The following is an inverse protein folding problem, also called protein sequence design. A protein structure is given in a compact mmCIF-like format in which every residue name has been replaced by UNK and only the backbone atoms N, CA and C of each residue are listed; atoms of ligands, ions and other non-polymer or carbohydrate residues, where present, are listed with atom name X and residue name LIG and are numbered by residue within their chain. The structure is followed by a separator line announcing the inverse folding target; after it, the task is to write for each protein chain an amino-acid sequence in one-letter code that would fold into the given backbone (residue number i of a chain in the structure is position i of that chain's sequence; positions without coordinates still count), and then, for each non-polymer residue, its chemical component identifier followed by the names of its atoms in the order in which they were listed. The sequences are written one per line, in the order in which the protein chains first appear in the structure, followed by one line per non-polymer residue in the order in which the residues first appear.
data_IF_107861339065
#
_entry.id   IF_107861339065
#
_cell.length_a   1.000
_cell.length_b   1.000
_cell.length_c   1.000
_cell.angle_alpha   90.00
_cell.angle_beta   90.00
_cell.angle_gamma   90.00
#
_symmetry.space_group_name_H-M   'P 1'
#
loop_
_entity.id
_entity.type
_entity.pdbx_description
1 polymer ?
#
# COMPACT_ATOMS: atom_id res chain seq x y z
N UNK A 1 -12.64 2.43 19.06
CA UNK A 1 -11.72 2.14 18.12
C UNK A 1 -12.67 0.85 17.83
N UNK A 2 -13.10 0.72 16.25
CA UNK A 2 -13.64 -0.82 16.10
C UNK A 2 -12.72 -1.73 15.90
N UNK A 3 -12.76 -2.66 16.54
CA UNK A 3 -11.30 -3.45 16.00
C UNK A 3 -11.85 -3.76 14.54
N UNK A 4 -10.69 -4.13 13.78
CA UNK A 4 -10.92 -4.63 12.79
C UNK A 4 -10.99 -6.19 12.86
N UNK A 5 -11.94 -7.27 12.57
CA UNK A 5 -11.30 -8.51 12.59
C UNK A 5 -10.67 -8.73 12.38
N UNK A 6 -9.73 -9.82 12.93
CA UNK A 6 -8.65 -11.03 11.87
C UNK A 6 -8.52 -10.90 10.56
N UNK A 7 -9.57 -11.43 10.25
CA UNK A 7 -10.24 -11.21 9.14
C UNK A 7 -9.62 -10.35 7.69
N UNK A 8 -9.82 -9.30 8.56
CA UNK A 8 -10.33 -7.54 7.15
C UNK A 8 -8.22 -7.19 7.81
N UNK A 9 -7.99 -7.43 8.62
CA UNK A 9 -6.79 -7.35 8.60
C UNK A 9 -5.40 -8.37 7.82
N UNK A 10 -5.89 -9.45 7.68
CA UNK A 10 -5.49 -10.31 6.76
C UNK A 10 -5.86 -10.55 5.21
N UNK A 11 -6.55 -9.87 4.86
CA UNK A 11 -6.87 -8.73 3.52
C UNK A 11 -6.37 -8.01 3.22
N UNK A 12 -6.88 -7.13 4.20
CA UNK A 12 -5.88 -5.77 4.11
C UNK A 12 -3.76 -6.08 3.78
N UNK A 13 -3.40 -6.74 4.19
CA UNK A 13 -2.05 -6.92 4.21
C UNK A 13 -1.69 -8.07 3.22
N UNK A 14 -3.18 -8.62 2.11
CA UNK A 14 -2.84 -9.35 0.93
C UNK A 14 -3.14 -8.41 -0.07
N UNK A 15 -3.72 -7.35 0.13
CA UNK A 15 -4.07 -6.54 -1.27
C UNK A 15 -2.60 -5.61 -1.44
N UNK A 16 -2.04 -5.46 0.43
CA UNK A 16 -0.88 -3.99 0.28
C UNK A 16 0.35 -4.87 -0.41
N UNK A 17 0.43 -6.35 0.31
CA UNK A 17 1.89 -7.05 -0.82
C UNK A 17 1.55 -7.06 -1.92
N UNK A 18 -0.03 -7.25 -2.33
CA UNK A 18 -0.04 -7.24 -4.39
C UNK A 18 0.53 -6.19 -4.42
N UNK A 19 0.22 -5.22 -4.31
CA UNK A 19 0.34 -3.53 -4.49
C UNK A 19 1.83 -3.29 -4.38
N UNK A 20 2.53 -3.49 -3.34
CA UNK A 20 3.62 -4.09 -3.23
C UNK A 20 4.79 -5.06 -4.62
N UNK A 21 4.41 -5.85 -4.39
CA UNK A 21 4.80 -6.73 -5.79
C UNK A 21 4.46 -5.95 -7.10
N UNK A 22 3.21 -5.33 -7.59
CA UNK A 22 3.08 -4.95 -8.61
C UNK A 22 3.83 -2.98 -8.96
N UNK A 23 3.95 -2.42 -7.72
CA UNK A 23 5.14 -1.61 -7.62
C UNK A 23 6.64 -1.82 -7.60
N UNK A 24 7.16 -2.97 -7.48
CA UNK A 24 8.04 -3.46 -7.32
C UNK A 24 8.48 -3.92 -8.90
N UNK A 25 7.48 -4.32 -9.84
CA UNK A 25 7.66 -4.95 -11.25
C UNK A 25 7.50 -3.88 -11.73
N UNK A 26 6.94 -2.87 -11.85
CA UNK A 26 7.01 -1.68 -12.70
C UNK A 26 8.16 -0.92 -12.66
N UNK A 27 8.75 -0.95 -11.10
CA UNK A 27 9.82 0.12 -11.11
C UNK A 27 11.06 -0.18 -11.58
N UNK A 28 11.42 -2.06 -11.58
CA UNK A 28 12.35 -2.89 -12.05
C UNK A 28 12.13 -2.60 -13.72
N UNK A 29 10.90 -2.74 -14.64
CA UNK A 29 10.52 -2.78 -15.55
C UNK A 29 11.50 -1.35 -16.03
N UNK A 30 10.96 -0.23 -16.28
CA UNK A 30 11.54 1.19 -16.38
C UNK A 30 12.94 1.75 -15.91
N UNK A 31 13.51 1.41 -14.69
CA UNK A 31 15.01 1.55 -14.34
C UNK A 31 15.85 0.39 -14.43
N UNK A 32 15.44 -0.90 -14.38
CA UNK A 32 16.48 -2.15 -14.19
C UNK A 32 16.75 -2.56 -12.74
N UNK A 33 16.46 -1.35 -12.13
CA UNK A 33 16.79 -1.60 -10.47
C UNK A 33 15.49 -2.32 -9.67
N UNK A 34 16.28 -3.01 -8.58
CA UNK A 34 15.44 -4.22 -7.73
C UNK A 34 15.10 -2.86 -6.55
N UNK A 35 13.98 -1.68 -6.24
CA UNK A 35 13.83 -1.33 -5.52
C UNK A 35 13.73 -1.88 -3.92
N UNK A 36 14.36 -0.98 -3.00
CA UNK A 36 14.08 -1.71 -1.71
C UNK A 36 12.27 -0.69 -1.33
N UNK A 37 11.84 -1.13 -0.79
CA UNK A 37 10.22 -0.89 -0.66
C UNK A 37 9.88 -1.38 0.85
N UNK A 38 9.50 0.06 1.32
CA UNK A 38 8.90 -0.07 3.01
C UNK A 38 7.62 0.19 2.44
N UNK A 39 6.97 -0.45 3.47
CA UNK A 39 5.51 0.14 3.45
C UNK A 39 5.10 0.30 4.74
N UNK A 40 4.80 1.39 4.97
CA UNK A 40 4.12 1.74 6.48
C UNK A 40 2.79 1.39 6.27
N UNK A 41 1.80 0.98 7.02
CA UNK A 41 0.38 0.99 7.50
C UNK A 41 -0.04 1.85 8.52
N UNK A 42 -0.89 2.51 8.76
CA UNK A 42 -1.48 3.52 9.48
C UNK A 42 -2.88 2.90 9.79
N UNK A 43 -3.76 3.78 10.94
CA UNK A 43 -4.91 3.64 11.00
C UNK A 43 -5.81 4.66 9.96
N UNK A 44 -4.72 5.71 9.65
CA UNK A 44 -5.23 6.69 8.17
C UNK A 44 -4.67 6.92 6.58
N UNK A 45 -3.62 5.95 6.59
CA UNK A 45 -3.23 5.54 5.48
C UNK A 45 -2.34 4.77 5.30
N UNK A 46 -2.06 3.90 4.08
CA UNK A 46 -1.06 3.03 3.81
C UNK A 46 0.10 4.07 2.80
N UNK A 47 0.99 3.67 3.05
CA UNK A 47 2.05 4.47 2.24
C UNK A 47 3.28 3.13 1.53
N UNK A 48 3.53 3.29 0.51
CA UNK A 48 4.87 3.00 0.01
C UNK A 48 5.83 3.75 -0.37
N UNK A 49 7.17 3.41 0.32
CA UNK A 49 8.33 4.42 0.00
C UNK A 49 9.19 3.40 -0.79
N UNK A 50 9.79 3.86 -1.84
CA UNK A 50 11.17 3.45 -2.41
C UNK A 50 12.24 4.09 -2.69
N UNK A 51 13.47 3.73 -2.34
CA UNK A 51 14.87 4.10 -2.60
C UNK A 51 15.13 3.36 -3.92
N UNK A 52 15.77 4.38 -5.01
CA UNK A 52 16.56 3.88 -5.90
C UNK A 52 17.63 3.77 -5.53
N UNK A 53 19.18 2.90 -6.51
CA UNK A 53 20.42 3.34 -6.36
C UNK A 53 20.94 4.53 -6.34
N UNK A 54 19.88 5.38 -7.71
CA UNK A 54 20.24 6.33 -8.00
C UNK A 54 19.79 7.51 -7.16
N UNK A 55 19.45 7.42 -6.13
CA UNK A 55 19.05 8.45 -5.15
C UNK A 55 17.67 8.69 -5.55
N UNK A 56 17.16 8.37 -6.39
CA UNK A 56 15.33 9.15 -6.52
C UNK A 56 14.54 7.92 -5.52
N UNK A 57 14.11 8.62 -4.90
CA UNK A 57 12.83 8.48 -4.06
C UNK A 57 11.87 8.66 -3.98
N UNK A 58 10.99 7.35 -4.38
CA UNK A 58 9.32 7.90 -4.57
C UNK A 58 8.96 7.41 -3.25
N UNK A 59 7.56 8.28 -2.74
CA UNK A 59 6.66 8.04 -2.00
C UNK A 59 5.25 8.04 -2.36
N UNK A 60 4.59 6.81 -2.24
CA UNK A 60 2.87 6.69 -3.00
C UNK A 60 2.09 6.55 -1.58
N UNK A 61 1.49 7.31 -0.87
CA UNK A 61 0.08 7.28 0.15
C UNK A 61 -1.15 7.17 -0.64
N UNK A 62 -1.75 6.39 -0.14
CA UNK A 62 -3.19 5.87 -0.49
C UNK A 62 -3.69 6.31 1.07
N UNK A 63 -3.85 7.39 1.20
CA UNK A 63 -4.79 8.26 2.06
C UNK A 63 -6.49 7.46 2.19
N UNK A 64 -7.10 7.63 3.29
CA UNK A 64 -8.18 7.26 3.71
C UNK A 64 -9.30 7.69 2.20
N UNK A 65 -9.34 7.07 1.50
CA UNK A 65 -10.77 7.20 0.37
C UNK A 65 -11.66 6.07 1.40
N UNK A 66 -11.48 5.22 2.72
CA UNK A 66 -11.82 4.34 3.24
C UNK A 66 -13.45 4.33 3.89
N UNK A 67 -13.82 5.58 3.55
CA UNK A 67 -15.71 5.87 3.00
C UNK A 67 -16.30 5.07 2.03
N UNK A 68 -15.39 4.58 1.57
CA UNK A 68 -15.70 3.56 0.55
C UNK A 68 -16.30 2.27 0.98
N UNK A 69 -15.46 1.89 2.00
CA UNK A 69 -15.52 0.90 2.53
C UNK A 69 -16.21 0.70 3.90
N UNK A 70 -16.98 1.95 3.71
CA UNK A 70 -17.80 2.42 5.24
C UNK A 70 -19.34 2.59 5.26
N UNK A 71 -19.25 2.80 4.01
CA UNK A 71 -20.86 2.74 3.79
C UNK A 71 -21.42 2.16 4.41
N UNK A 72 -22.49 1.75 5.05
CA UNK A 72 -23.56 0.80 4.82
C UNK A 72 -24.54 0.84 3.39
N UNK A 73 -24.15 -0.38 2.92
CA UNK A 73 -25.36 -0.58 1.83
C UNK A 73 -26.54 -0.17 1.90
N UNK A 74 -26.87 1.03 1.50
CA UNK A 74 -28.65 1.98 1.91
C UNK A 74 -29.67 0.49 1.34
N UNK A 75 -30.04 0.14 2.17
CA UNK A 75 -31.41 -1.11 1.70
C UNK A 75 -32.35 -0.24 0.66
#
# INVERSE_FOLDING_TARGET
MKNMTDEREILLNDVMNKIKIDIESIVNQYTGEDPRIELILDNECAAFQFLLENEIEVKVTLSRTLSILLQPQKQ
#
